data_IF_704141827403
#
_entry.id   IF_704141827403
#
_cell.length_a   1.000
_cell.length_b   1.000
_cell.length_c   1.000
_cell.angle_alpha   90.00
_cell.angle_beta   90.00
_cell.angle_gamma   90.00
#
_symmetry.space_group_name_H-M   'P 1'
#
loop_
_entity.id
_entity.type
_entity.pdbx_description
1 polymer ?
#
# COMPACT_ATOMS: atom_id res chain seq x y z
N UNK A 1 -2.10 10.18 17.57
CA UNK A 1 -0.85 9.14 16.29
C UNK A 1 0.36 9.89 17.23
N UNK A 2 1.68 8.52 17.12
CA UNK A 2 2.66 8.57 18.29
C UNK A 2 3.71 8.86 16.44
N UNK A 3 5.00 9.34 16.96
CA UNK A 3 5.91 9.92 16.10
C UNK A 3 6.07 9.05 14.87
N UNK A 4 6.35 7.46 15.35
CA UNK A 4 6.47 6.38 14.73
C UNK A 4 5.27 6.29 13.48
N UNK A 5 4.06 6.12 13.81
CA UNK A 5 3.12 6.42 12.49
C UNK A 5 2.65 7.54 11.63
N UNK A 6 3.65 8.79 12.02
CA UNK A 6 3.82 10.07 11.51
C UNK A 6 5.01 9.57 10.34
N UNK A 7 6.08 9.19 10.99
CA UNK A 7 7.27 8.56 10.02
C UNK A 7 6.79 7.46 9.21
N UNK A 8 6.07 6.65 9.17
CA UNK A 8 5.30 5.55 8.13
C UNK A 8 4.80 6.59 7.49
N UNK A 9 3.66 7.27 8.10
CA UNK A 9 3.12 7.92 7.19
C UNK A 9 4.18 8.91 5.92
N UNK A 10 5.18 10.24 6.34
CA UNK A 10 6.06 10.62 5.60
C UNK A 10 6.62 9.36 4.60
N UNK A 11 6.99 8.46 4.91
CA UNK A 11 7.63 7.23 4.33
C UNK A 11 6.79 6.66 2.94
N UNK A 12 5.45 6.52 3.36
CA UNK A 12 4.50 5.96 1.91
C UNK A 12 3.99 7.44 1.00
N UNK A 13 4.32 8.44 1.78
CA UNK A 13 4.58 9.78 1.20
C UNK A 13 4.75 9.82 0.18
N UNK A 14 6.76 9.84 0.47
CA UNK A 14 8.01 9.57 -0.22
C UNK A 14 7.87 8.45 -1.37
N UNK A 15 7.81 7.53 -0.63
CA UNK A 15 7.35 6.35 -1.74
C UNK A 15 6.59 6.27 -2.90
N UNK A 16 5.38 6.76 -2.59
CA UNK A 16 4.17 7.31 -3.48
C UNK A 16 4.88 8.65 -4.62
N UNK A 17 5.64 9.33 -3.90
CA UNK A 17 6.28 10.62 -5.12
C UNK A 17 7.18 9.84 -5.85
N UNK A 18 7.86 8.80 -5.17
CA UNK A 18 8.90 8.18 -5.95
C UNK A 18 8.98 7.53 -7.32
N UNK A 19 7.95 6.75 -6.87
CA UNK A 19 7.23 5.83 -7.93
C UNK A 19 6.45 6.68 -8.98
N UNK A 20 5.69 6.98 -9.00
CA UNK A 20 5.11 8.80 -9.90
C UNK A 20 5.84 8.97 -10.45
N UNK A 21 7.57 10.17 -10.07
CA UNK A 21 8.30 10.73 -10.45
C UNK A 21 9.11 9.49 -11.64
N UNK A 22 9.27 8.28 -11.28
CA UNK A 22 9.78 7.14 -12.35
C UNK A 22 8.58 6.77 -13.25
N UNK A 23 7.40 7.03 -13.51
CA UNK A 23 6.58 6.76 -14.12
C UNK A 23 6.02 7.78 -15.07
N UNK A 24 6.35 9.06 -14.88
CA UNK A 24 6.01 10.17 -15.09
C UNK A 24 7.69 10.42 -15.74
N UNK A 25 8.83 9.20 -15.96
CA UNK A 25 9.73 9.79 -16.68
C UNK A 25 10.17 8.88 -17.56
N UNK A 26 8.89 7.83 -17.83
CA UNK A 26 8.84 6.65 -18.70
C UNK A 26 10.06 5.92 -18.07
N UNK A 27 10.32 5.53 -16.66
CA UNK A 27 11.54 4.43 -16.62
C UNK A 27 10.99 3.44 -15.80
N UNK A 28 9.82 3.83 -15.04
CA UNK A 28 8.93 2.29 -15.34
C UNK A 28 7.25 2.67 -15.66
N UNK A 29 6.85 1.53 -15.98
CA UNK A 29 5.48 1.35 -16.56
C UNK A 29 4.50 1.18 -15.03
N UNK A 30 3.42 1.75 -15.54
CA UNK A 30 2.07 2.35 -14.34
C UNK A 30 1.90 0.66 -14.21
N UNK A 31 1.55 -0.37 -14.92
CA UNK A 31 1.68 -1.87 -14.56
C UNK A 31 3.08 -2.49 -14.13
N UNK A 32 3.91 -1.88 -14.08
CA UNK A 32 5.57 -2.77 -13.91
C UNK A 32 5.15 -2.40 -11.96
N UNK A 33 4.80 -0.88 -11.79
CA UNK A 33 4.77 -0.77 -10.59
C UNK A 33 3.62 -1.23 -9.53
N UNK A 34 2.14 -1.48 -10.24
CA UNK A 34 0.95 -1.96 -9.94
C UNK A 34 1.64 -3.55 -9.18
N UNK A 35 1.82 -4.51 -10.49
CA UNK A 35 2.65 -5.72 -10.50
C UNK A 35 3.57 -6.29 -9.30
N UNK A 36 4.72 -4.97 -9.34
CA UNK A 36 5.61 -5.07 -7.64
C UNK A 36 4.92 -4.89 -6.29
N UNK A 37 3.51 -3.78 -6.64
CA UNK A 37 3.10 -4.32 -4.95
C UNK A 37 2.47 -4.66 -4.93
N UNK A 38 1.81 -5.42 -5.61
CA UNK A 38 0.75 -6.69 -6.03
C UNK A 38 1.57 -7.97 -5.20
N UNK A 39 2.84 -8.33 -5.61
CA UNK A 39 4.10 -8.99 -5.38
C UNK A 39 4.55 -8.88 -4.23
N UNK A 40 4.86 -7.26 -3.46
CA UNK A 40 5.47 -7.09 -2.34
C UNK A 40 3.95 -7.52 -1.51
N UNK A 41 2.66 -7.29 -1.17
CA UNK A 41 1.60 -8.25 -0.30
C UNK A 41 1.36 -9.49 -0.15
N UNK A 42 1.73 -9.79 -1.33
CA UNK A 42 2.05 -11.71 -1.30
C UNK A 42 3.29 -11.90 -0.69
N UNK A 43 4.05 -11.10 -0.92
CA UNK A 43 5.80 -11.67 -0.13
C UNK A 43 5.18 -11.31 1.38
N UNK A 44 4.89 -9.99 1.58
CA UNK A 44 4.48 -9.74 3.08
C UNK A 44 3.22 -10.71 4.10
N UNK A 45 2.21 -11.36 3.00
CA UNK A 45 1.08 -12.47 3.88
C UNK A 45 1.78 -13.70 3.42
N UNK A 46 2.15 -13.94 2.24
CA UNK A 46 3.05 -15.50 2.22
C UNK A 46 3.86 -15.87 3.15
N UNK A 47 4.74 -15.17 3.89
CA UNK A 47 5.53 -15.53 4.76
C UNK A 47 4.47 -16.52 6.11
N UNK A 48 4.42 -17.84 5.28
CA UNK A 48 3.87 -18.93 5.96
C UNK A 48 3.90 -19.41 7.32
N UNK A 49 5.04 -18.56 8.23
CA UNK A 49 5.25 -19.08 9.15
C UNK A 49 4.45 -17.93 10.48
N UNK A 50 4.62 -16.49 9.76
CA UNK A 50 4.76 -15.20 10.64
C UNK A 50 3.30 -14.75 10.07
N UNK A 51 2.52 -15.05 8.92
CA UNK A 51 1.50 -14.02 9.05
C UNK A 51 0.04 -15.29 9.24
N UNK A 52 0.25 -16.71 9.26
CA UNK A 52 -1.04 -17.12 9.85
C UNK A 52 -1.17 -17.20 11.32
N UNK A 53 -0.19 -16.76 12.30
CA UNK A 53 -0.01 -16.31 13.69
C UNK A 53 -0.50 -14.94 14.01
N UNK A 54 -0.32 -14.15 13.17
CA UNK A 54 -0.86 -12.90 12.95
C UNK A 54 -2.41 -12.51 13.50
N UNK A 55 -2.75 -11.71 14.41
CA UNK A 55 -4.12 -11.15 13.67
C UNK A 55 -4.37 -10.85 12.76
N UNK A 56 -5.88 -11.12 12.67
CA UNK A 56 -6.10 -9.84 11.35
C UNK A 56 -5.85 -8.87 11.02
N UNK A 57 -5.75 -7.96 12.22
CA UNK A 57 -5.34 -6.16 12.11
C UNK A 57 -4.13 -6.01 12.24
N UNK A 58 -2.92 -6.94 12.06
CA UNK A 58 -1.28 -7.34 11.82
C UNK A 58 -0.81 -7.57 10.70
N UNK A 59 -1.80 -8.64 9.87
CA UNK A 59 -1.88 -8.83 8.53
C UNK A 59 -2.43 -7.45 7.78
N UNK A 60 -2.90 -6.92 8.27
CA UNK A 60 -3.12 -5.52 7.56
C UNK A 60 -2.33 -4.60 7.16
N UNK A 61 -1.69 -4.61 8.71
CA UNK A 61 -0.40 -3.52 8.96
C UNK A 61 0.31 -3.80 7.94
N UNK A 62 0.40 -5.41 7.93
CA UNK A 62 1.90 -5.74 6.63
C UNK A 62 1.73 -5.87 5.56
N UNK A 63 0.28 -5.68 4.91
CA UNK A 63 -0.03 -5.44 3.60
C UNK A 63 -0.38 -3.43 2.97
N UNK A 64 -0.46 -3.43 4.02
CA UNK A 64 -1.17 -1.36 4.19
C UNK A 64 -0.05 -1.02 3.32
N UNK A 65 1.02 -1.04 3.34
CA UNK A 65 2.22 -0.21 2.33
C UNK A 65 2.05 -0.50 1.41
N UNK A 66 1.91 -1.77 0.48
CA UNK A 66 1.70 -2.16 -1.02
C UNK A 66 0.48 -2.00 -1.37
N UNK A 67 -0.96 -1.83 -0.43
CA UNK A 67 -1.94 -1.58 -0.67
C UNK A 67 -2.19 0.26 -0.97
N UNK A 68 -1.26 0.65 -0.23
CA UNK A 68 -1.28 2.11 0.12
C UNK A 68 -0.89 2.46 -1.18
N UNK A 69 0.20 1.64 -1.67
CA UNK A 69 0.86 2.54 -3.30
C UNK A 69 0.40 1.99 -4.43
N UNK A 70 -0.59 0.69 -4.22
CA UNK A 70 -1.16 0.92 -5.78
C UNK A 70 -2.30 1.70 -6.01
N UNK A 71 -2.89 2.17 -4.52
CA UNK A 71 -4.24 2.86 -4.97
C UNK A 71 -3.25 3.89 -5.08
N UNK A 72 -2.13 4.83 -5.05
CA UNK A 72 -1.53 5.47 -5.22
C UNK A 72 -1.12 6.11 -6.56
N UNK A 73 -0.39 4.63 -6.72
CA UNK A 73 -0.22 4.68 -8.21
C UNK A 73 -1.47 4.37 -9.33
N UNK A 74 -2.80 3.96 -8.61
CA UNK A 74 -3.87 3.71 -9.71
C UNK A 74 -4.55 5.60 -10.06
N UNK A 75 -4.28 6.11 -8.83
CA UNK A 75 -4.99 7.34 -8.57
C UNK A 75 -4.20 8.47 -9.77
N UNK A 76 -2.87 7.73 -9.44
CA UNK A 76 -1.76 9.58 -10.01
C UNK A 76 -1.94 9.14 -11.60
N UNK A 77 -2.48 8.61 -12.22
CA UNK A 77 -3.00 8.39 -13.63
C UNK A 77 -4.07 8.97 -14.16
N UNK A 78 -5.21 9.28 -12.89
CA UNK A 78 -6.52 10.52 -13.32
C UNK A 78 -6.28 12.19 -13.04
N UNK A 79 -4.70 12.33 -12.59
CA UNK A 79 -4.50 13.57 -12.26
C UNK A 79 -4.45 14.45 -10.72
N UNK A 80 -5.29 13.18 -10.32
CA UNK A 80 -5.75 13.91 -8.82
C UNK A 80 -4.35 13.98 -7.97
N UNK A 81 -4.44 14.80 -7.16
CA UNK A 81 -3.59 14.73 -6.12
C UNK A 81 -4.03 14.23 -4.77
N UNK A 82 -4.07 13.19 -4.48
CA UNK A 82 -4.83 12.25 -3.39
C UNK A 82 -4.29 12.89 -2.18
N UNK A 83 -4.99 13.16 -0.76
CA UNK A 83 -4.29 13.24 -0.04
C UNK A 83 -3.84 11.86 0.63
N UNK A 84 -2.85 12.26 1.90
CA UNK A 84 -2.65 10.55 2.72
C UNK A 84 -3.97 9.84 3.38
N UNK A 85 -4.62 10.78 4.05
CA UNK A 85 -6.06 10.43 4.82
C UNK A 85 -7.08 9.57 3.61
N UNK A 86 -7.01 10.50 2.59
CA UNK A 86 -8.16 9.81 1.83
C UNK A 86 -7.79 8.46 0.89
N UNK A 87 -6.32 8.21 0.92
CA UNK A 87 -5.81 7.03 0.27
C UNK A 87 -5.73 6.14 1.68
N UNK A 88 -5.40 6.40 2.91
CA UNK A 88 -5.85 5.55 3.85
C UNK A 88 -6.83 5.07 4.47
N UNK A 89 -8.25 6.27 3.74
CA UNK A 89 -9.59 5.71 3.65
C UNK A 89 -9.94 4.57 3.02
N UNK A 90 -9.34 4.47 1.63
CA UNK A 90 -9.47 3.71 0.77
C UNK A 90 -8.67 2.10 0.66
N UNK A 91 -7.83 2.05 1.86
CA UNK A 91 -7.46 0.97 2.06
C UNK A 91 -8.11 0.53 3.32
N UNK A 92 -8.70 0.85 3.73
CA UNK A 92 -9.73 0.47 4.58
C UNK A 92 -10.61 -0.19 4.15
N UNK A 93 -11.46 0.83 2.86
CA UNK A 93 -12.97 0.59 2.56
C UNK A 93 -12.34 -0.62 1.16
N UNK A 94 -11.41 -1.37 0.96
CA UNK A 94 -11.11 -1.75 -0.01
C UNK A 94 -10.15 -3.32 -0.07
N UNK A 95 -9.67 -3.24 1.35
CA UNK A 95 -9.23 -4.13 2.18
C UNK A 95 -10.60 -5.61 2.28
N UNK A 96 -9.80 -6.93 1.07
CA UNK A 96 -10.87 -8.04 1.81
C UNK A 96 -11.13 -8.31 3.70
N UNK A 97 -11.84 -9.16 3.76
CA UNK A 97 -12.30 -9.60 4.70
C UNK A 97 -11.43 -11.04 5.29
N UNK A 98 -11.06 -11.14 6.27
CA UNK A 98 -10.22 -12.34 6.28
C UNK A 98 -10.98 -13.69 6.81
N UNK A 99 -10.63 -15.19 6.48
CA UNK A 99 -11.55 -16.14 6.74
C UNK A 99 -12.04 -16.00 8.35
N UNK A 100 -10.99 -15.70 9.24
CA UNK A 100 -11.26 -15.63 10.42
C UNK A 100 -11.72 -14.34 11.35
N UNK A 101 -12.40 -13.72 10.17
CA UNK A 101 -12.83 -12.30 10.97
C UNK A 101 -14.81 -12.74 10.25
N UNK A 102 -15.41 -13.48 10.67
CA UNK A 102 -16.80 -13.98 10.23
C UNK A 102 -17.20 -14.90 11.32
#
# INVERSE_FOLDING_TARGET
MNVSNLQLQGMYLVMATLTETLVARNILSREAVDRAMAQAEQIALGEERTAEDLPPAARDALAFPARFLRLANARSAAGDAISFAELTRLVGQTKGHYPDEL
#
